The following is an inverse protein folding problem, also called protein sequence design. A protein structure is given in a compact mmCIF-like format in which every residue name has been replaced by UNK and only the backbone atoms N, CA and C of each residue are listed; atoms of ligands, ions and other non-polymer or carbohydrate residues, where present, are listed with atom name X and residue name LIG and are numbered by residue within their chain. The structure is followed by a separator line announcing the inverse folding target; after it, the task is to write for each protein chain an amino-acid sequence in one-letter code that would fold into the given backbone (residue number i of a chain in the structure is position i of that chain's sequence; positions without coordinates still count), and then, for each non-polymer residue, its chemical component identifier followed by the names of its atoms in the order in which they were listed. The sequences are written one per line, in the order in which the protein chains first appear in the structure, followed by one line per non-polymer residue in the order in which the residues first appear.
data_IF_880912507718
#
_entry.id   IF_880912507718
#
_cell.length_a   1.000
_cell.length_b   1.000
_cell.length_c   1.000
_cell.angle_alpha   90.00
_cell.angle_beta   90.00
_cell.angle_gamma   90.00
#
_symmetry.space_group_name_H-M   'P 1'
#
loop_
_entity.id
_entity.type
_entity.pdbx_description
1 polymer ?
#
# COMPACT_ATOMS: atom_id res chain seq x y z
N UNK A 1 2.14 1.97 17.78
CA UNK A 1 0.86 1.61 16.92
C UNK A 1 -0.12 1.75 16.47
N UNK A 2 -0.79 0.75 17.76
CA UNK A 2 -1.98 0.35 18.02
C UNK A 2 -3.10 1.33 18.42
N UNK A 3 -2.32 2.02 19.55
CA UNK A 3 -2.90 3.48 20.45
C UNK A 3 -3.35 4.63 19.00
N UNK A 4 -2.28 5.26 17.91
CA UNK A 4 -2.28 6.36 16.92
C UNK A 4 -3.58 5.76 15.65
N UNK A 5 -3.76 4.28 15.74
CA UNK A 5 -5.13 4.07 15.21
C UNK A 5 -6.08 3.47 15.50
N UNK A 6 -6.38 2.92 16.54
CA UNK A 6 -7.48 2.87 17.55
C UNK A 6 -8.10 4.00 18.48
N UNK A 7 -7.34 4.88 18.86
CA UNK A 7 -8.17 6.28 19.61
C UNK A 7 -8.75 6.87 18.44
N UNK A 8 -8.60 7.21 17.47
CA UNK A 8 -9.06 8.09 15.98
C UNK A 8 -10.17 6.92 15.77
N UNK A 9 -10.35 6.15 15.60
CA UNK A 9 -11.04 5.05 15.01
C UNK A 9 -11.97 4.89 16.00
N UNK A 10 -12.06 4.63 17.21
CA UNK A 10 -13.20 4.63 18.24
C UNK A 10 -13.81 6.03 18.49
N UNK A 11 -13.00 6.83 18.61
CA UNK A 11 -13.80 8.47 18.58
C UNK A 11 -14.57 8.40 17.47
N UNK A 12 -14.12 8.03 16.16
CA UNK A 12 -14.81 8.29 14.90
C UNK A 12 -16.22 7.16 14.88
N UNK A 13 -16.09 6.02 15.30
CA UNK A 13 -17.29 5.27 16.02
C UNK A 13 -17.97 5.57 16.94
N UNK A 14 -17.64 6.11 18.27
CA UNK A 14 -18.25 6.82 19.13
C UNK A 14 -19.44 8.34 18.70
N UNK A 15 -18.95 9.10 18.11
CA UNK A 15 -19.69 10.13 17.04
C UNK A 15 -20.58 9.41 16.60
N UNK A 16 -20.02 8.38 15.54
CA UNK A 16 -21.46 8.05 14.43
C UNK A 16 -22.25 7.14 14.73
N UNK A 17 -22.22 6.37 15.39
CA UNK A 17 -22.74 5.30 16.13
C UNK A 17 -24.19 5.07 15.45
N UNK A 18 -25.08 6.10 15.68
CA UNK A 18 -26.60 6.41 15.45
C UNK A 18 -27.01 6.23 13.60
N UNK A 19 -25.66 6.52 13.37
CA UNK A 19 -25.72 6.12 11.47
C UNK A 19 -24.96 4.76 10.88
N UNK A 20 -26.06 3.94 10.79
CA UNK A 20 -25.12 2.87 10.64
C UNK A 20 -24.65 2.85 8.78
N UNK A 21 -24.72 3.92 7.79
CA UNK A 21 -24.04 4.12 6.34
C UNK A 21 -22.75 4.77 7.09
N UNK A 22 -22.08 5.54 8.43
CA UNK A 22 -21.56 6.27 8.07
C UNK A 22 -20.67 5.71 9.19
N UNK A 23 -20.63 4.17 10.00
CA UNK A 23 -19.92 3.47 10.62
C UNK A 23 -18.16 2.58 9.84
N UNK A 24 -19.26 2.45 8.46
CA UNK A 24 -18.23 2.40 7.46
C UNK A 24 -16.88 3.02 6.88
N UNK A 25 -17.08 4.46 7.58
CA UNK A 25 -15.86 5.28 7.38
C UNK A 25 -14.80 5.52 8.45
N UNK A 26 -14.99 4.85 9.07
CA UNK A 26 -13.52 4.42 10.91
C UNK A 26 -12.09 4.63 10.10
N UNK A 27 -12.03 4.21 8.97
CA UNK A 27 -10.47 4.32 8.49
C UNK A 27 -10.02 5.80 7.79
N UNK A 28 -11.26 6.49 7.63
CA UNK A 28 -11.14 8.14 7.03
C UNK A 28 -10.36 8.84 8.11
N UNK A 29 -10.16 8.70 9.37
CA UNK A 29 -9.25 9.74 10.62
C UNK A 29 -8.20 8.87 10.75
N UNK A 30 -7.94 7.33 10.22
CA UNK A 30 -6.55 6.99 10.33
C UNK A 30 -5.61 7.19 9.37
N UNK A 31 -6.73 7.56 8.25
CA UNK A 31 -5.84 7.05 6.92
C UNK A 31 -4.99 8.75 7.01
N UNK A 32 -3.50 8.56 6.76
CA UNK A 32 -2.70 9.38 7.12
C UNK A 32 -1.77 9.81 5.85
N UNK A 33 -1.58 10.86 5.37
CA UNK A 33 -0.86 11.40 4.14
C UNK A 33 0.91 11.59 4.20
N UNK A 34 1.60 10.63 3.94
CA UNK A 34 2.69 10.69 3.91
C UNK A 34 3.35 11.81 3.15
N UNK A 35 3.06 11.90 1.64
CA UNK A 35 3.12 12.83 0.63
C UNK A 35 3.63 14.09 1.83
N UNK A 36 2.28 14.50 2.45
CA UNK A 36 2.39 15.70 3.15
C UNK A 36 3.46 15.48 4.41
N UNK A 37 3.15 14.36 4.92
CA UNK A 37 4.04 14.45 6.30
C UNK A 37 5.75 14.74 5.81
N UNK A 38 5.89 13.47 5.05
CA UNK A 38 7.17 14.02 4.15
C UNK A 38 7.51 15.64 3.65
N UNK A 39 6.95 16.11 2.85
CA UNK A 39 6.66 17.61 2.65
C UNK A 39 7.44 18.55 3.67
N UNK A 40 6.27 18.33 4.91
CA UNK A 40 7.01 19.21 6.29
C UNK A 40 8.14 18.75 6.39
N UNK A 41 8.47 17.57 6.54
CA UNK A 41 9.57 17.06 6.63
C UNK A 41 10.41 17.67 6.33
N UNK A 42 10.72 17.58 4.79
CA UNK A 42 11.60 18.45 4.19
C UNK A 42 11.97 20.31 4.07
N UNK A 43 11.06 20.63 4.73
CA UNK A 43 11.15 21.81 4.91
C UNK A 43 11.62 21.95 6.16
N UNK A 44 11.53 21.65 7.25
CA UNK A 44 12.88 21.33 8.41
C UNK A 44 13.47 20.09 8.55
N UNK A 45 14.24 19.92 7.11
CA UNK A 45 15.32 19.15 6.77
C UNK A 45 16.79 19.37 7.75
N UNK A 46 16.98 20.27 8.34
CA UNK A 46 17.59 20.55 9.47
C UNK A 46 18.13 19.73 10.47
N UNK A 47 17.25 18.69 11.16
CA UNK A 47 16.87 18.59 12.06
C UNK A 47 16.36 16.60 11.91
N UNK A 48 16.07 16.24 10.79
CA UNK A 48 15.52 15.03 10.43
C UNK A 48 16.47 13.77 9.75
N UNK A 49 16.98 12.97 10.99
CA UNK A 49 17.63 11.67 10.62
C UNK A 49 16.94 11.17 9.10
N UNK A 50 18.33 10.60 8.88
CA UNK A 50 17.62 10.00 7.40
C UNK A 50 17.07 8.81 7.91
N UNK A 51 17.04 8.03 9.21
CA UNK A 51 16.33 7.00 9.73
C UNK A 51 14.80 6.88 9.87
N UNK A 52 14.31 8.32 10.20
CA UNK A 52 13.23 8.60 10.88
C UNK A 52 12.73 9.12 9.26
N UNK A 53 12.77 9.44 8.39
CA UNK A 53 12.17 9.37 7.17
C UNK A 53 11.90 8.15 6.60
N UNK A 54 12.92 6.86 6.42
CA UNK A 54 12.95 5.62 6.08
C UNK A 54 11.91 4.66 7.06
N UNK A 55 11.86 4.98 8.81
CA UNK A 55 10.91 4.63 9.27
C UNK A 55 9.74 4.77 8.89
N UNK A 56 9.18 6.24 8.16
CA UNK A 56 7.78 7.12 8.20
C UNK A 56 7.33 6.26 6.74
N UNK A 57 8.43 6.27 6.16
CA UNK A 57 8.16 5.87 4.50
C UNK A 57 7.65 3.95 4.72
N UNK A 58 8.18 3.60 5.57
CA UNK A 58 8.00 1.71 5.81
C UNK A 58 6.47 1.87 6.63
N UNK A 59 6.01 2.62 7.73
CA UNK A 59 4.88 2.45 8.36
C UNK A 59 4.03 2.50 7.32
N UNK A 60 4.05 4.00 6.26
CA UNK A 60 2.89 4.71 5.60
C UNK A 60 2.87 2.88 4.74
N UNK A 61 4.45 2.15 3.91
CA UNK A 61 3.62 0.78 3.10
C UNK A 61 2.67 -0.35 3.95
N UNK A 62 3.16 -0.28 5.13
CA UNK A 62 2.27 -0.97 6.15
C UNK A 62 1.01 -1.09 6.74
N UNK A 63 0.57 0.60 6.92
CA UNK A 63 -0.67 0.66 6.68
C UNK A 63 -1.47 0.97 5.50
N UNK A 64 -1.25 1.09 4.20
CA UNK A 64 -1.41 1.08 3.15
C UNK A 64 -2.20 -0.70 2.84
N UNK A 65 -1.21 -0.97 3.08
CA UNK A 65 -1.64 -2.89 2.94
C UNK A 65 -2.16 -3.24 3.59
N UNK A 66 -2.51 -3.30 5.12
CA UNK A 66 -4.03 -3.00 5.92
C UNK A 66 -5.15 -2.89 5.34
N UNK A 67 -5.17 -1.47 5.26
CA UNK A 67 -6.27 -0.46 4.45
C UNK A 67 -6.52 -1.75 3.28
N UNK A 68 -6.07 -1.84 2.13
CA UNK A 68 -6.32 -2.88 0.94
C UNK A 68 -6.72 -4.12 1.26
N UNK A 69 -6.32 -4.87 2.23
CA UNK A 69 -7.07 -6.22 2.57
C UNK A 69 -8.00 -5.68 3.25
N UNK A 70 -8.63 -4.88 4.51
CA UNK A 70 -9.60 -4.76 4.75
C UNK A 70 -10.67 -4.54 3.91
N UNK A 71 -10.47 -3.19 2.92
CA UNK A 71 -11.45 -2.96 1.69
C UNK A 71 -11.79 -3.81 0.24
N UNK A 72 -11.39 -4.84 0.26
CA UNK A 72 -11.78 -6.25 -0.78
C UNK A 72 -13.65 -5.56 -0.58
N UNK A 73 -13.80 -5.42 -1.42
CA UNK A 73 -15.23 -5.31 -1.40
C UNK A 73 -16.19 -6.59 -2.66
N UNK A 74 -14.84 -6.92 -3.83
CA UNK A 74 -15.57 -7.84 -4.40
C UNK A 74 -13.99 -8.31 -5.76
N UNK A 75 -14.39 -9.83 -5.28
CA UNK A 75 -13.14 -10.21 -5.63
C UNK A 75 -13.56 -10.90 -7.59
N UNK A 76 -12.80 -10.58 -8.00
CA UNK A 76 -12.84 -11.13 -9.78
C UNK A 76 -12.08 -12.26 -9.17
N UNK A 77 -12.89 -13.70 -9.63
CA UNK A 77 -12.01 -15.08 -9.97
C UNK A 77 -10.64 -14.98 -10.88
N UNK A 78 -11.75 -14.71 -12.29
CA UNK A 78 -10.78 -14.55 -13.16
C UNK A 78 -9.54 -13.64 -13.20
N UNK A 79 -9.79 -12.06 -12.47
CA UNK A 79 -8.70 -11.27 -12.38
C UNK A 79 -7.69 -11.14 -11.46
N UNK A 80 -7.81 -12.66 -10.11
CA UNK A 80 -7.29 -12.89 -9.63
C UNK A 80 -6.10 -13.96 -9.81
N UNK A 81 -6.53 -14.60 -10.79
CA UNK A 81 -5.43 -15.91 -11.43
C UNK A 81 -4.45 -15.16 -12.16
N UNK A 82 -5.32 -14.08 -13.24
CA UNK A 82 -3.71 -13.44 -13.75
C UNK A 82 -2.83 -12.64 -13.16
N UNK A 83 -3.53 -11.85 -12.27
CA UNK A 83 -2.67 -11.44 -11.12
C UNK A 83 -1.63 -12.37 -10.39
N UNK A 84 -1.75 -13.34 -10.00
CA UNK A 84 -1.42 -14.27 -9.17
C UNK A 84 -0.11 -14.78 -10.67
N UNK A 85 -0.52 -15.37 -11.85
CA UNK A 85 0.44 -15.56 -13.10
C UNK A 85 1.61 -14.50 -13.17
N UNK A 86 1.22 -13.36 -13.24
CA UNK A 86 1.74 -12.03 -12.71
C UNK A 86 2.92 -11.98 -12.01
N UNK A 87 2.50 -12.54 -11.29
CA UNK A 87 3.29 -12.34 -9.55
C UNK A 87 4.33 -13.69 -9.52
N UNK A 88 3.84 -14.49 -10.23
CA UNK A 88 4.98 -15.70 -10.76
C UNK A 88 5.84 -15.25 -11.68
N UNK A 89 5.60 -14.45 -12.98
CA UNK A 89 6.60 -13.52 -13.72
C UNK A 89 7.56 -13.06 -13.35
N UNK A 90 7.11 -12.06 -11.84
CA UNK A 90 7.37 -11.55 -11.53
C UNK A 90 8.54 -11.95 -10.17
N UNK A 91 8.38 -13.16 -9.86
CA UNK A 91 9.33 -14.15 -8.82
C UNK A 91 10.23 -14.86 -9.72
N UNK A 92 9.85 -15.08 -11.01
CA UNK A 92 10.72 -15.44 -12.08
C UNK A 92 12.06 -14.36 -12.25
N UNK A 93 11.55 -13.35 -12.48
CA UNK A 93 12.85 -12.23 -13.24
C UNK A 93 13.83 -12.26 -11.69
N UNK A 94 13.14 -11.63 -10.48
CA UNK A 94 13.64 -11.73 -9.10
C UNK A 94 14.98 -12.77 -9.20
N UNK A 95 14.61 -14.08 -9.56
CA UNK A 95 15.43 -15.09 -9.57
C UNK A 95 16.04 -15.45 -10.32
N UNK A 96 16.54 -14.79 -11.41
CA UNK A 96 16.79 -14.65 -12.65
C UNK A 96 17.65 -12.96 -12.30
N UNK A 97 17.88 -12.30 -11.45
CA UNK A 97 18.47 -11.58 -10.83
C UNK A 97 18.43 -10.37 -12.09
N UNK A 98 17.19 -10.73 -13.04
CA UNK A 98 16.92 -9.32 -14.15
C UNK A 98 16.89 -7.87 -13.10
N UNK A 99 18.67 -7.20 -13.69
CA UNK A 99 19.01 -5.93 -13.48
C UNK A 99 18.26 -4.43 -14.16
N UNK A 100 17.29 -5.05 -15.16
CA UNK A 100 16.51 -4.34 -16.12
C UNK A 100 15.32 -3.64 -16.22
N UNK A 101 15.57 -2.55 -15.03
CA UNK A 101 14.00 -1.96 -14.76
C UNK A 101 13.12 -2.10 -15.96
N UNK A 102 13.10 -2.18 -17.18
CA UNK A 102 12.23 -1.68 -18.05
C UNK A 102 11.23 -2.97 -18.11
N UNK A 103 11.27 -4.48 -17.61
CA UNK A 103 10.75 -5.49 -17.48
C UNK A 103 10.08 -5.56 -16.11
N UNK A 104 10.23 -4.90 -15.49
CA UNK A 104 9.46 -4.83 -13.74
C UNK A 104 8.38 -3.53 -14.57
N UNK A 105 8.67 -2.55 -14.87
CA UNK A 105 7.67 -1.34 -15.30
C UNK A 105 6.56 -2.19 -16.17
N UNK A 106 6.39 -3.06 -16.75
CA UNK A 106 5.67 -3.74 -17.59
C UNK A 106 4.84 -4.35 -17.38
N UNK A 107 5.28 -5.46 -16.47
CA UNK A 107 5.02 -6.33 -15.52
C UNK A 107 4.17 -5.99 -14.44
N UNK A 108 4.79 -5.03 -13.86
CA UNK A 108 4.23 -4.15 -13.15
C UNK A 108 2.77 -3.76 -13.24
N UNK A 109 2.42 -2.85 -14.70
CA UNK A 109 1.51 -2.10 -15.35
C UNK A 109 0.21 -3.11 -15.69
N UNK A 110 1.01 -4.41 -15.86
CA UNK A 110 -0.12 -5.39 -15.95
C UNK A 110 -0.92 -6.18 -14.92
N UNK A 111 0.16 -6.26 -13.79
CA UNK A 111 -0.37 -6.53 -12.72
C UNK A 111 -1.37 -5.25 -12.08
N UNK A 112 -1.31 -4.30 -12.18
CA UNK A 112 -1.75 -2.86 -11.86
C UNK A 112 -3.25 -3.52 -12.28
N UNK A 113 -3.33 -3.16 -13.38
CA UNK A 113 -4.35 -3.35 -14.40
C UNK A 113 -5.53 -4.72 -13.80
N UNK A 114 -4.75 -5.87 -13.48
CA UNK A 114 -5.39 -6.87 -13.35
C UNK A 114 -5.75 -6.86 -12.14
N UNK A 115 -5.03 -5.94 -11.04
CA UNK A 115 -5.81 -6.20 -9.59
C UNK A 115 -6.77 -5.27 -9.40
N UNK A 116 -6.68 -3.95 -10.14
CA UNK A 116 -7.70 -3.04 -10.12
C UNK A 116 -9.06 -4.00 -10.86
N UNK A 117 -9.24 -4.46 -11.35
CA UNK A 117 -10.13 -5.30 -12.14
C UNK A 117 -10.63 -6.82 -11.23
N UNK A 118 -9.61 -7.18 -10.42
CA UNK A 118 -9.99 -8.27 -9.42
C UNK A 118 -10.47 -7.79 -8.03
N UNK A 119 -10.84 -6.04 -8.14
CA UNK A 119 -11.45 -5.39 -6.88
C UNK A 119 -10.27 -5.33 -5.68
N UNK A 120 -9.11 -5.29 -6.09
CA UNK A 120 -8.02 -5.22 -5.13
C UNK A 120 -7.00 -3.73 -5.42
N UNK A 121 -6.93 -3.22 -4.19
CA UNK A 121 -6.66 -1.83 -4.60
C UNK A 121 -5.45 -1.85 -5.21
N UNK A 122 -5.20 -1.12 -6.53
CA UNK A 122 -3.71 -1.07 -7.21
C UNK A 122 -2.37 -0.47 -6.29
N UNK A 123 -2.52 -0.04 -5.60
CA UNK A 123 -1.79 0.35 -4.43
C UNK A 123 -0.75 -0.82 -3.97
N UNK A 124 -1.18 -1.93 -3.60
CA UNK A 124 -0.45 -3.12 -3.46
C UNK A 124 0.35 -3.66 -4.75
N UNK A 125 0.29 -3.20 -5.59
CA UNK A 125 1.06 -3.34 -6.72
C UNK A 125 2.38 -2.55 -6.82
N UNK A 126 2.26 -1.57 -6.57
CA UNK A 126 3.64 -1.17 -5.90
C UNK A 126 4.68 -1.80 -5.07
N UNK A 127 3.91 -1.97 -3.81
CA UNK A 127 4.43 -2.98 -2.74
C UNK A 127 4.93 -4.24 -3.23
N UNK A 128 4.25 -5.42 -3.99
CA UNK A 128 4.87 -6.28 -4.19
C UNK A 128 5.97 -6.12 -5.81
N UNK A 129 5.75 -5.14 -6.42
CA UNK A 129 7.10 -4.94 -7.55
C UNK A 129 8.20 -4.30 -6.63
N UNK A 130 7.84 -3.56 -5.91
CA UNK A 130 9.14 -3.02 -4.65
C UNK A 130 9.77 -4.16 -3.94
N UNK A 131 8.70 -5.23 -3.67
CA UNK A 131 9.38 -6.54 -2.98
C UNK A 131 10.44 -7.47 -4.04
N UNK A 132 9.70 -7.70 -4.98
CA UNK A 132 10.67 -8.22 -6.53
C UNK A 132 11.59 -7.58 -6.97
N UNK A 133 11.76 -6.45 -7.20
CA UNK A 133 13.14 -5.23 -6.90
C UNK A 133 14.39 -6.05 -6.39
N UNK A 134 15.44 -6.26 -7.32
CA UNK A 134 16.73 -6.28 -6.56
C UNK A 134 17.32 -5.76 -6.27
N UNK A 135 18.27 -4.89 -4.62
CA UNK A 135 18.39 -4.22 -3.78
C UNK A 135 19.90 -4.66 -3.88
N UNK A 136 20.40 -5.49 -5.01
CA UNK A 136 21.79 -5.87 -4.42
C UNK A 136 22.47 -5.33 -5.94
N UNK A 137 23.05 -3.82 -5.59
CA UNK A 137 24.57 -3.22 -6.09
C UNK A 137 25.21 -3.79 -5.50
#
# INVERSE_FOLDING_TARGET
MVGGVVVPALMYMFFNYDKPGLIKGWAIPIATDTAFVLGILSFFSRHISLELRAFIIGFSLIDDAILALFYIKTINTPALLISSVIIFILFILNYRQVKQLFYYIIVGLLLWISMVESGIHGTLCGTIIALFIPVNG
#
